data_IF_462609985299
#
_entry.id   IF_462609985299
#
_cell.length_a   1.000
_cell.length_b   1.000
_cell.length_c   1.000
_cell.angle_alpha   90.00
_cell.angle_beta   90.00
_cell.angle_gamma   90.00
#
_symmetry.space_group_name_H-M   'P 1'
#
loop_
_entity.id
_entity.type
_entity.pdbx_description
1 polymer ?
#
# COMPACT_ATOMS: atom_id res chain seq x y z
N UNK A 1 11.60 12.22 -52.42
CA UNK A 1 11.74 12.76 -51.06
C UNK A 1 10.76 12.37 -49.93
N UNK A 2 11.15 11.30 -48.99
CA UNK A 2 10.54 10.64 -48.22
C UNK A 2 10.18 11.70 -47.18
N UNK A 3 9.27 11.93 -46.54
CA UNK A 3 9.07 12.70 -45.04
C UNK A 3 9.28 11.74 -44.23
N UNK A 4 10.10 11.21 -43.11
CA UNK A 4 10.34 10.67 -42.29
C UNK A 4 9.34 11.08 -41.25
N UNK A 5 7.96 10.78 -40.46
CA UNK A 5 7.34 11.43 -39.85
C UNK A 5 7.86 10.88 -38.56
N UNK A 6 8.58 11.66 -37.67
CA UNK A 6 9.20 11.71 -36.12
C UNK A 6 7.93 11.53 -35.39
N UNK A 7 7.90 10.70 -34.79
CA UNK A 7 6.35 10.02 -33.98
C UNK A 7 6.92 11.16 -32.31
N UNK A 8 6.27 11.86 -31.78
CA UNK A 8 6.69 12.36 -30.74
C UNK A 8 6.05 11.15 -29.74
N UNK A 9 7.08 10.70 -29.12
CA UNK A 9 7.49 10.00 -27.91
C UNK A 9 6.35 10.98 -26.88
N UNK A 10 5.09 10.58 -26.59
CA UNK A 10 5.13 10.78 -25.07
C UNK A 10 5.60 10.81 -23.98
N UNK A 11 6.10 11.58 -23.29
CA UNK A 11 6.98 11.63 -22.24
C UNK A 11 5.83 10.67 -21.48
N UNK A 12 6.49 9.42 -20.50
CA UNK A 12 5.81 8.80 -19.03
C UNK A 12 5.98 10.15 -18.18
N UNK A 13 4.57 9.87 -18.11
CA UNK A 13 5.02 11.41 -16.48
C UNK A 13 5.17 10.18 -15.28
N UNK A 14 7.22 10.79 -15.64
CA UNK A 14 7.18 10.96 -14.06
C UNK A 14 6.66 11.02 -12.27
N UNK A 15 6.13 10.24 -12.05
CA UNK A 15 5.35 10.15 -10.76
C UNK A 15 6.29 10.60 -9.57
N UNK A 16 6.32 12.03 -9.76
CA UNK A 16 7.05 12.65 -8.70
C UNK A 16 6.93 12.70 -7.53
N UNK A 17 8.45 12.89 -6.76
CA UNK A 17 8.06 12.85 -5.46
C UNK A 17 7.07 13.99 -4.81
N UNK A 18 6.79 13.96 -3.46
CA UNK A 18 6.24 15.28 -3.00
C UNK A 18 7.16 16.01 -2.24
N UNK A 19 6.55 17.10 -2.98
CA UNK A 19 7.91 18.31 -2.54
C UNK A 19 7.28 18.51 -0.65
N UNK A 20 8.17 17.40 0.25
CA UNK A 20 7.16 17.33 1.31
C UNK A 20 7.58 19.01 1.84
N UNK A 21 8.85 19.69 1.39
CA UNK A 21 9.03 20.84 2.13
C UNK A 21 8.53 22.19 1.90
N UNK A 22 7.81 21.95 0.70
CA UNK A 22 6.21 22.89 0.83
C UNK A 22 5.13 22.54 1.84
N UNK A 23 4.99 21.00 2.49
CA UNK A 23 4.29 20.64 3.37
C UNK A 23 4.41 21.03 5.23
N UNK A 24 5.59 20.39 5.10
CA UNK A 24 6.39 20.43 6.72
C UNK A 24 7.10 21.90 7.49
N UNK A 25 6.10 22.60 7.16
CA UNK A 25 6.32 24.31 7.35
C UNK A 25 6.57 24.40 8.99
N UNK A 26 6.50 25.43 9.60
CA UNK A 26 7.25 25.79 10.88
C UNK A 26 6.39 24.97 11.94
N UNK A 27 4.74 24.98 11.59
CA UNK A 27 3.51 24.68 12.35
C UNK A 27 3.56 23.39 12.28
N UNK A 28 4.18 22.62 11.77
CA UNK A 28 4.35 21.03 11.93
C UNK A 28 5.21 20.76 13.09
N UNK A 29 4.28 20.05 13.96
CA UNK A 29 5.85 19.72 15.20
C UNK A 29 6.64 18.45 14.34
N UNK A 30 7.45 18.55 15.36
CA UNK A 30 8.59 17.29 15.05
C UNK A 30 8.67 17.19 13.54
N UNK A 31 9.00 17.99 12.39
CA UNK A 31 8.67 16.89 10.93
C UNK A 31 9.66 16.57 10.59
N UNK A 32 11.09 15.52 11.18
CA UNK A 32 11.57 15.07 11.07
C UNK A 32 11.07 13.49 10.88
N UNK A 33 9.77 13.38 11.65
CA UNK A 33 9.31 11.77 11.54
C UNK A 33 8.71 11.65 10.70
N UNK A 34 8.81 12.31 8.99
CA UNK A 34 7.97 12.52 8.20
C UNK A 34 9.36 12.48 6.91
N UNK A 35 10.41 12.06 7.12
CA UNK A 35 11.64 12.52 6.06
C UNK A 35 12.56 11.10 5.83
N UNK A 36 12.09 10.34 6.69
CA UNK A 36 12.47 8.74 6.64
C UNK A 36 14.05 8.61 6.27
N UNK A 37 14.53 9.78 7.18
CA UNK A 37 16.13 9.89 7.37
C UNK A 37 16.90 9.21 9.11
N UNK A 38 16.26 8.73 9.16
CA UNK A 38 16.39 7.77 10.56
C UNK A 38 17.79 6.51 10.28
N UNK A 39 18.43 6.24 11.28
CA UNK A 39 19.78 5.18 11.43
C UNK A 39 18.36 3.90 11.12
N UNK A 40 18.92 3.16 9.91
CA UNK A 40 18.37 2.25 9.55
C UNK A 40 17.47 2.14 8.22
N UNK A 41 17.02 3.46 7.78
CA UNK A 41 16.25 3.36 6.90
C UNK A 41 17.19 3.13 5.44
N UNK A 42 16.12 2.53 4.49
CA UNK A 42 16.78 1.69 3.48
C UNK A 42 16.15 2.69 2.20
N UNK A 43 16.68 3.52 1.58
CA UNK A 43 16.90 3.89 -0.30
C UNK A 43 17.06 3.37 -0.84
N UNK A 44 16.07 2.77 -1.79
CA UNK A 44 16.33 2.16 -2.63
C UNK A 44 16.01 2.81 -4.04
N UNK A 45 16.79 3.11 -5.03
CA UNK A 45 16.08 3.39 -6.63
C UNK A 45 14.36 2.83 -7.35
N UNK A 46 13.73 3.60 -7.37
CA UNK A 46 12.32 3.61 -7.53
C UNK A 46 11.95 2.82 -8.69
N UNK A 47 13.05 2.46 -9.21
CA UNK A 47 12.97 2.41 -11.06
C UNK A 47 13.26 0.72 -10.87
N UNK A 48 14.23 0.08 -10.12
CA UNK A 48 14.65 -1.01 -9.74
C UNK A 48 13.91 -1.80 -8.79
N UNK A 49 13.26 -1.29 -8.61
CA UNK A 49 11.99 -2.10 -7.98
C UNK A 49 10.81 -2.57 -8.89
N UNK A 50 10.45 -4.11 -8.72
CA UNK A 50 9.44 -4.38 -9.49
C UNK A 50 8.17 -4.76 -8.87
N UNK A 51 8.09 -4.97 -7.22
CA UNK A 51 6.94 -4.69 -6.46
C UNK A 51 7.65 -3.53 -5.58
N UNK A 52 6.65 -2.74 -5.27
CA UNK A 52 6.70 -1.24 -4.70
C UNK A 52 5.95 -1.79 -3.04
N UNK A 53 6.50 -1.64 -1.71
CA UNK A 53 5.66 -1.76 -0.87
C UNK A 53 5.64 -0.72 0.23
N UNK A 54 4.46 0.08 1.01
CA UNK A 54 4.52 0.18 1.98
C UNK A 54 4.08 -0.60 2.99
N UNK A 55 4.85 -0.62 4.00
CA UNK A 55 4.43 -1.01 5.27
C UNK A 55 3.74 -0.23 6.03
N UNK A 56 2.05 -0.01 6.37
CA UNK A 56 1.72 0.81 6.76
C UNK A 56 1.61 0.36 8.50
N UNK A 57 1.82 1.84 9.99
CA UNK A 57 1.35 1.66 11.19
C UNK A 57 0.56 2.45 11.58
N UNK A 58 -0.65 2.38 11.71
CA UNK A 58 -2.18 2.63 12.07
C UNK A 58 -1.72 3.50 13.62
N UNK A 59 -0.52 4.10 13.88
CA UNK A 59 -0.09 5.56 14.99
C UNK A 59 0.83 5.99 14.53
N UNK A 60 0.88 6.82 15.32
CA UNK A 60 1.89 8.29 15.00
C UNK A 60 3.20 7.97 15.35
N UNK A 61 3.95 8.29 14.52
CA UNK A 61 5.60 7.81 13.95
C UNK A 61 6.08 7.14 15.13
N UNK A 62 6.04 7.80 16.27
CA UNK A 62 6.71 7.33 17.52
C UNK A 62 6.43 6.13 17.98
N UNK A 63 5.01 5.83 18.13
CA UNK A 63 4.83 3.79 18.00
C UNK A 63 4.76 3.13 17.09
N UNK A 64 4.94 3.81 15.89
CA UNK A 64 5.31 2.83 14.69
C UNK A 64 6.47 2.31 14.46
N UNK A 65 7.62 3.16 14.55
CA UNK A 65 8.29 3.33 14.53
C UNK A 65 9.36 2.61 15.18
N UNK A 66 8.80 2.53 16.60
CA UNK A 66 9.47 1.46 17.93
C UNK A 66 8.91 0.00 17.40
N UNK A 67 7.53 -0.01 16.98
CA UNK A 67 7.27 -1.57 16.57
C UNK A 67 8.25 -2.56 16.30
N UNK A 68 8.37 -3.54 16.74
CA UNK A 68 9.57 -4.41 16.05
C UNK A 68 9.05 -5.65 15.03
N UNK A 69 8.18 -5.84 15.54
CA UNK A 69 7.63 -6.64 13.97
C UNK A 69 7.53 -5.60 13.06
N UNK A 70 6.99 -4.44 12.68
CA UNK A 70 7.54 -3.48 12.09
C UNK A 70 8.18 -3.35 11.43
N UNK A 71 9.58 -3.38 12.27
CA UNK A 71 10.81 -3.13 11.62
C UNK A 71 11.61 -4.04 10.90
N UNK A 72 10.87 -5.52 11.74
CA UNK A 72 11.24 -7.09 10.65
C UNK A 72 11.06 -7.39 9.35
N UNK A 73 9.54 -6.83 9.39
CA UNK A 73 9.23 -7.13 8.23
C UNK A 73 9.42 -6.12 7.23
N UNK A 74 9.37 -4.98 7.38
CA UNK A 74 10.27 -3.89 6.60
C UNK A 74 11.55 -4.35 6.31
N UNK A 75 12.26 -4.81 6.97
CA UNK A 75 13.85 -5.35 6.86
C UNK A 75 14.11 -6.67 5.81
N UNK A 76 13.30 -7.66 6.00
CA UNK A 76 12.83 -8.62 5.19
C UNK A 76 12.68 -8.38 4.08
N UNK A 77 11.70 -6.93 3.60
CA UNK A 77 11.00 -7.00 2.27
C UNK A 77 11.49 -6.13 1.48
N UNK A 78 12.92 -5.13 2.33
CA UNK A 78 14.46 -4.62 1.72
C UNK A 78 15.34 -5.53 1.73
N UNK A 79 15.08 -6.69 2.06
CA UNK A 79 16.34 -7.92 1.45
C UNK A 79 15.91 -8.43 0.17
N UNK A 80 14.81 -8.58 -0.35
CA UNK A 80 14.40 -9.21 -1.74
C UNK A 80 14.97 -7.87 -2.39
N UNK A 81 15.92 -8.47 -3.95
CA UNK A 81 16.63 -7.84 -4.73
C UNK A 81 15.80 -7.03 -5.38
N UNK A 82 14.64 -7.19 -5.63
CA UNK A 82 13.45 -6.19 -6.77
C UNK A 82 12.48 -5.90 -6.03
N UNK A 83 12.58 -5.63 -5.00
CA UNK A 83 11.19 -5.31 -4.23
C UNK A 83 11.75 -3.81 -3.48
N UNK A 84 11.29 -3.11 -3.10
CA UNK A 84 11.00 -1.72 -2.31
C UNK A 84 10.51 -1.65 -1.48
N UNK A 85 10.84 -1.54 -0.14
CA UNK A 85 9.27 -1.32 1.16
C UNK A 85 9.73 -0.07 1.55
N UNK A 86 8.43 0.97 1.75
CA UNK A 86 8.92 2.14 2.43
C UNK A 86 7.72 1.87 3.49
N UNK A 87 7.87 3.16 4.15
CA UNK A 87 7.19 3.09 5.77
C UNK A 87 5.94 4.27 5.64
N UNK A 88 4.46 4.26 6.16
CA UNK A 88 3.90 5.01 6.49
C UNK A 88 3.08 5.11 7.59
N UNK A 89 2.72 6.03 8.27
CA UNK A 89 2.61 6.16 9.86
C UNK A 89 1.32 7.41 9.89
N UNK A 90 0.23 6.74 10.53
CA UNK A 90 -1.33 7.89 10.82
C UNK A 90 -0.24 9.15 11.25
N UNK A 91 -0.53 10.60 10.62
CA UNK A 91 -0.22 11.76 10.62
C UNK A 91 -0.57 12.33 11.72
N UNK A 92 0.22 12.97 12.32
CA UNK A 92 -0.08 14.15 13.58
C UNK A 92 -1.50 14.70 13.27
N UNK A 93 -2.22 15.14 14.03
CA UNK A 93 -3.62 16.23 13.67
C UNK A 93 -2.71 17.22 13.04
N UNK A 94 -1.77 17.76 12.62
CA UNK A 94 -1.30 19.23 12.10
C UNK A 94 -1.06 18.72 11.25
N UNK A 95 -0.26 17.57 10.88
CA UNK A 95 -0.10 17.24 9.31
C UNK A 95 -1.10 17.04 8.64
N UNK A 96 -2.07 16.10 9.53
CA UNK A 96 -3.24 15.51 8.54
C UNK A 96 -4.25 16.81 8.47
N UNK A 97 -4.49 18.24 8.94
CA UNK A 97 -4.93 19.16 8.43
C UNK A 97 -4.00 20.09 7.30
N UNK A 98 -3.07 20.01 7.43
CA UNK A 98 -2.31 20.30 6.66
C UNK A 98 -2.30 19.57 5.21
N UNK A 99 -2.30 18.12 5.48
CA UNK A 99 -2.26 17.75 4.00
C UNK A 99 -4.02 17.75 2.99
N UNK A 100 -5.21 17.88 3.67
CA UNK A 100 -6.45 18.37 3.62
C UNK A 100 -6.70 20.00 3.06
N UNK A 101 -5.81 20.62 3.54
CA UNK A 101 -5.83 22.34 3.49
C UNK A 101 -5.46 22.32 1.84
N UNK A 102 -3.97 21.14 1.72
CA UNK A 102 -2.84 21.66 0.33
C UNK A 102 -4.02 20.60 -0.37
N UNK A 103 -4.40 19.50 -0.10
CA UNK A 103 -4.91 18.46 -1.24
C UNK A 103 -3.67 17.62 -1.42
N UNK A 104 -3.21 17.55 -0.68
CA UNK A 104 -1.77 16.32 -1.02
C UNK A 104 -2.18 15.06 -0.24
N UNK A 105 -1.95 14.17 -0.52
CA UNK A 105 -2.31 12.97 -0.45
C UNK A 105 -1.02 12.52 1.06
N UNK A 106 -1.63 11.54 1.51
CA UNK A 106 -0.76 10.59 2.72
C UNK A 106 0.75 10.41 1.53
N UNK A 107 1.28 10.47 2.25
CA UNK A 107 3.02 9.81 1.39
C UNK A 107 3.97 8.85 2.17
N UNK A 108 4.18 8.01 1.61
CA UNK A 108 5.57 7.32 2.56
C UNK A 108 6.55 8.09 3.06
N UNK A 109 7.43 7.99 3.79
CA UNK A 109 8.20 8.38 4.89
C UNK A 109 9.50 8.26 3.85
N UNK A 110 9.96 7.14 3.17
CA UNK A 110 11.33 7.22 2.80
C UNK A 110 11.53 7.75 1.26
N UNK A 111 10.52 7.48 0.29
CA UNK A 111 10.67 8.11 -1.18
C UNK A 111 9.96 8.93 -1.36
N UNK A 112 9.02 9.09 -0.23
CA UNK A 112 8.14 10.77 -0.16
C UNK A 112 7.26 10.65 -1.64
N UNK A 113 6.17 9.68 -2.09
CA UNK A 113 5.59 9.01 -2.91
C UNK A 113 4.18 9.01 -2.51
N UNK A 114 3.20 9.05 -2.77
CA UNK A 114 1.58 8.74 -2.73
C UNK A 114 1.51 7.44 -2.60
N UNK A 115 0.94 7.23 -1.32
CA UNK A 115 0.26 6.00 -1.11
C UNK A 115 -0.37 5.12 -2.10
N UNK A 116 -0.47 5.95 -3.17
CA UNK A 116 -1.39 5.44 -4.52
C UNK A 116 -0.26 4.94 -5.35
N UNK A 117 1.29 5.28 -5.65
CA UNK A 117 2.20 5.11 -6.11
C UNK A 117 2.96 3.86 -6.10
N UNK A 118 2.25 2.62 -5.41
CA UNK A 118 3.21 1.76 -5.00
C UNK A 118 1.99 0.46 -5.37
N UNK A 119 2.39 -0.54 -5.29
CA UNK A 119 1.90 -1.78 -5.59
C UNK A 119 1.21 -2.39 -5.05
N UNK A 120 1.28 -2.46 -3.52
CA UNK A 120 0.67 -2.51 -2.67
C UNK A 120 1.18 -2.03 -0.75
N UNK A 121 0.23 -2.18 -0.50
CA UNK A 121 0.12 -0.90 0.95
C UNK A 121 -0.29 -2.26 2.34
N UNK A 122 0.44 -2.80 3.00
CA UNK A 122 0.07 -3.41 4.45
C UNK A 122 -0.05 -2.77 5.47
N UNK A 123 -0.97 -3.34 6.06
CA UNK A 123 -1.66 -2.24 7.23
C UNK A 123 -1.14 -3.17 8.51
N UNK A 124 -0.45 -3.03 9.76
CA UNK A 124 -0.27 -3.74 10.84
C UNK A 124 -1.53 -3.44 11.61
N UNK A 125 -2.75 -4.26 11.75
CA UNK A 125 -3.53 -4.30 12.97
C UNK A 125 -4.00 -4.95 13.74
N UNK A 126 -2.33 -4.80 14.96
CA UNK A 126 -2.21 -5.24 16.29
C UNK A 126 -3.39 -5.02 17.15
N UNK A 127 -4.38 -4.30 17.45
CA UNK A 127 -5.60 -4.15 18.47
C UNK A 127 -6.54 -3.51 17.10
N UNK A 128 -7.94 -3.79 17.85
CA UNK A 128 -9.02 -3.54 17.22
C UNK A 128 -9.43 -1.86 16.82
N UNK A 129 -8.84 -0.65 18.03
CA UNK A 129 -8.87 0.65 17.74
C UNK A 129 -8.20 0.92 16.48
N UNK A 130 -6.87 0.59 16.05
CA UNK A 130 -6.35 0.61 14.91
C UNK A 130 -7.30 0.82 13.29
N UNK A 131 -8.22 0.21 13.25
CA UNK A 131 -9.00 -0.05 11.97
C UNK A 131 -9.96 1.13 11.29
N UNK A 132 -9.92 2.29 12.52
CA UNK A 132 -10.29 3.73 12.87
C UNK A 132 -9.34 4.24 12.30
N UNK A 133 -7.85 4.46 12.38
CA UNK A 133 -7.08 5.20 11.96
C UNK A 133 -6.59 4.33 10.84
N UNK A 134 -6.60 3.70 10.23
CA UNK A 134 -6.84 3.01 8.85
C UNK A 134 -7.24 3.21 7.55
N UNK A 135 -8.85 3.61 8.07
CA UNK A 135 -9.89 4.07 7.45
C UNK A 135 -9.24 5.81 7.40
N UNK A 136 -8.55 6.69 8.20
CA UNK A 136 -8.67 7.98 7.79
C UNK A 136 -7.00 8.00 7.20
N UNK A 137 -5.90 6.89 7.40
CA UNK A 137 -4.82 6.93 6.48
C UNK A 137 -5.33 6.60 4.77
N UNK A 138 -6.25 5.80 4.55
CA UNK A 138 -6.96 5.14 3.32
C UNK A 138 -7.45 6.83 2.47
N UNK A 139 -8.54 7.30 3.61
CA UNK A 139 -9.03 8.80 3.08
C UNK A 139 -8.08 10.04 2.39
N UNK A 140 -7.09 10.36 4.17
CA UNK A 140 -5.71 11.13 3.74
C UNK A 140 -5.46 10.65 2.49
N UNK A 141 -4.83 9.38 1.91
CA UNK A 141 -4.24 8.89 0.69
C UNK A 141 -5.18 8.75 -0.24
N UNK A 142 -6.53 9.09 -0.54
CA UNK A 142 -7.71 9.32 -1.53
C UNK A 142 -7.66 8.16 -1.94
N UNK A 143 -7.65 6.98 -1.45
CA UNK A 143 -7.88 5.28 -1.54
C UNK A 143 -9.33 4.93 -1.21
N UNK A 144 -9.89 4.44 -2.07
CA UNK A 144 -11.67 4.46 -1.61
C UNK A 144 -11.44 3.61 -0.71
N UNK A 145 -12.29 3.15 0.70
CA UNK A 145 -12.43 2.28 1.60
C UNK A 145 -12.32 1.17 1.74
N UNK A 146 -13.27 0.44 0.63
CA UNK A 146 -13.78 -0.87 0.25
C UNK A 146 -13.28 -1.49 -0.95
N UNK A 147 -12.46 -2.71 -0.45
CA UNK A 147 -12.18 -3.21 -1.75
C UNK A 147 -13.54 -3.43 -3.14
N UNK A 148 -14.29 -3.14 -2.98
CA UNK A 148 -15.73 -3.47 -3.70
C UNK A 148 -15.49 -1.89 -4.75
N UNK A 149 -15.68 -0.97 -3.84
CA UNK A 149 -15.06 0.83 -4.22
C UNK A 149 -13.89 0.79 -4.85
N UNK A 150 -13.36 -0.01 -5.15
CA UNK A 150 -11.78 -0.03 -5.44
C UNK A 150 -11.92 -0.67 -6.64
N UNK A 151 -12.47 -2.05 -6.63
CA UNK A 151 -13.05 -2.63 -7.84
C UNK A 151 -13.54 -2.03 -8.89
N UNK A 152 -14.62 -1.03 -8.45
CA UNK A 152 -16.26 -0.62 -9.64
C UNK A 152 -14.97 0.23 -10.07
N UNK A 153 -13.97 1.67 -9.53
CA UNK A 153 -13.49 2.34 -10.23
C UNK A 153 -12.22 1.77 -11.11
N UNK A 154 -11.65 0.32 -10.76
CA UNK A 154 -11.14 -0.26 -11.49
C UNK A 154 -11.67 -0.51 -13.14
N UNK A 155 -13.16 -1.14 -12.73
CA UNK A 155 -13.39 -1.54 -13.93
C UNK A 155 -14.14 0.04 -14.66
N UNK A 156 -14.39 0.79 -14.38
CA UNK A 156 -14.60 2.44 -14.86
C UNK A 156 -13.36 2.93 -15.71
N UNK A 157 -11.83 2.26 -15.57
CA UNK A 157 -11.19 2.87 -16.46
C UNK A 157 -10.63 1.87 -17.70
N UNK A 158 -11.68 0.44 -17.46
CA UNK A 158 -11.09 -0.22 -18.89
C UNK A 158 -11.40 0.49 -20.09
N UNK A 159 -10.62 1.09 -21.02
CA UNK A 159 -10.20 1.56 -21.89
C UNK A 159 -9.53 3.04 -21.93
N UNK A 160 -9.16 2.95 -21.15
CA UNK A 160 -8.54 4.26 -20.90
C UNK A 160 -6.73 3.98 -20.85
N UNK A 161 -6.36 4.23 -22.16
CA UNK A 161 -4.77 4.53 -22.83
C UNK A 161 -3.72 5.21 -21.66
N UNK A 162 -2.68 4.45 -20.84
CA UNK A 162 -1.76 4.97 -20.16
C UNK A 162 -1.67 5.18 -18.94
N UNK A 163 -1.95 4.16 -17.70
CA UNK A 163 -1.75 4.10 -16.74
C UNK A 163 -0.09 3.90 -16.82
N UNK A 164 0.85 4.06 -15.77
CA UNK A 164 1.52 3.99 -15.43
C UNK A 164 2.10 2.75 -14.32
N UNK A 165 0.64 2.32 -14.03
CA UNK A 165 0.46 1.48 -12.82
C UNK A 165 -0.36 0.38 -13.66
N UNK A 166 0.03 -0.94 -13.36
CA UNK A 166 -0.73 -1.96 -14.35
C UNK A 166 -2.22 -2.17 -13.56
N UNK A 167 -2.48 -1.40 -12.05
CA UNK A 167 -4.11 -1.34 -11.67
C UNK A 167 -4.17 0.44 -11.04
N UNK A 168 -5.52 0.75 -10.67
CA UNK A 168 -6.02 2.10 -10.13
C UNK A 168 -5.93 2.24 -9.20
N UNK A 169 -5.32 0.89 -8.14
CA UNK A 169 -4.97 1.40 -6.68
C UNK A 169 -4.02 0.23 -6.36
N UNK A 170 -3.49 0.59 -4.85
CA UNK A 170 -2.44 -0.71 -4.67
C UNK A 170 -3.53 -1.91 -4.59
N UNK A 171 -2.80 -3.01 -4.20
CA UNK A 171 -3.48 -4.18 -3.29
C UNK A 171 -3.63 -3.59 -1.61
N UNK A 172 -4.51 -3.49 -0.94
CA UNK A 172 -4.55 -3.07 0.28
C UNK A 172 -4.83 -4.73 1.45
N UNK A 173 -4.04 -4.60 1.97
CA UNK A 173 -3.87 -5.97 3.18
C UNK A 173 -3.77 -5.72 4.66
N UNK A 174 -4.11 -6.33 5.42
CA UNK A 174 -3.91 -5.98 6.91
C UNK A 174 -3.51 -7.33 7.07
N UNK A 175 -2.40 -7.20 8.23
CA UNK A 175 -1.64 -8.64 8.95
C UNK A 175 -1.81 -8.02 10.57
N UNK A 176 -1.35 -9.04 10.80
CA UNK A 176 -1.11 -9.07 12.70
C UNK A 176 -2.35 -9.35 13.47
N UNK A 177 -1.76 -9.43 15.15
CA UNK A 177 -2.44 -10.34 15.59
C UNK A 177 -4.15 -10.35 15.73
N UNK A 178 -4.63 -8.65 15.66
CA UNK A 178 -6.26 -8.92 15.42
C UNK A 178 -6.88 -9.51 13.83
N UNK A 179 -6.43 -9.38 13.17
CA UNK A 179 -6.44 -9.68 11.79
C UNK A 179 -6.57 -11.18 11.62
N UNK A 180 -5.61 -11.51 12.25
CA UNK A 180 -5.50 -13.44 12.30
C UNK A 180 -6.75 -13.89 13.78
N UNK A 181 -6.63 -13.42 14.56
CA UNK A 181 -7.57 -13.62 15.40
C UNK A 181 -9.31 -13.91 15.02
N UNK A 182 -9.85 -12.68 13.71
CA UNK A 182 -10.83 -12.21 13.38
C UNK A 182 -10.80 -11.21 12.09
N UNK A 183 -10.75 -12.12 11.22
CA UNK A 183 -10.66 -11.22 9.72
C UNK A 183 -11.99 -10.63 9.17
N UNK A 184 -13.30 -10.83 10.14
CA UNK A 184 -14.49 -10.58 9.16
C UNK A 184 -14.89 -9.06 9.81
N UNK A 185 -14.57 -8.30 10.95
CA UNK A 185 -15.45 -7.32 11.10
C UNK A 185 -14.62 -6.36 10.16
N UNK A 186 -13.22 -6.90 9.44
CA UNK A 186 -12.54 -5.67 8.61
C UNK A 186 -12.28 -6.25 6.98
N UNK A 187 -13.16 -7.33 6.98
CA UNK A 187 -12.73 -8.25 5.77
C UNK A 187 -13.55 -6.70 4.26
N UNK A 188 -14.52 -5.81 5.22
CA UNK A 188 -14.81 -5.39 3.36
C UNK A 188 -13.63 -4.19 3.28
N UNK A 189 -12.90 -3.65 4.36
CA UNK A 189 -11.48 -2.65 3.61
C UNK A 189 -10.60 -3.34 3.36
N UNK A 190 -10.36 -4.42 2.75
CA UNK A 190 -9.13 -4.74 2.44
C UNK A 190 -9.58 -5.95 1.22
N UNK A 191 -8.35 -6.23 0.32
CA UNK A 191 -8.40 -7.33 -0.78
C UNK A 191 -8.07 -8.16 -0.17
N UNK A 192 -6.83 -8.52 0.88
CA UNK A 192 -6.53 -9.60 0.78
C UNK A 192 -6.62 -9.33 2.69
N UNK A 193 -6.46 -10.64 3.51
CA UNK A 193 -5.91 -10.70 4.61
C UNK A 193 -4.55 -11.65 4.97
N UNK A 194 -3.67 -11.46 5.40
CA UNK A 194 -2.40 -12.40 5.48
C UNK A 194 -2.35 -12.47 7.23
N UNK A 195 -2.60 -13.85 7.76
CA UNK A 195 -2.95 -14.49 8.27
C UNK A 195 -1.71 -15.06 8.85
N UNK A 196 -1.32 -15.21 9.86
CA UNK A 196 -0.43 -16.13 10.58
C UNK A 196 1.04 -15.12 10.38
N UNK A 197 2.61 -15.70 10.08
CA UNK A 197 4.09 -15.28 10.63
C UNK A 197 4.10 -14.95 9.38
N UNK A 198 4.12 -13.15 9.36
CA UNK A 198 4.46 -11.97 8.06
C UNK A 198 5.72 -12.50 7.55
N UNK A 199 6.91 -13.16 8.20
CA UNK A 199 7.99 -13.21 8.29
C UNK A 199 8.26 -14.25 6.59
N UNK A 200 7.47 -15.21 6.82
CA UNK A 200 7.75 -16.80 5.60
C UNK A 200 6.50 -15.67 4.27
N UNK A 201 5.08 -15.49 5.04
CA UNK A 201 4.33 -14.97 3.74
C UNK A 201 4.61 -13.84 3.48
N UNK A 202 4.72 -12.34 3.80
CA UNK A 202 4.98 -11.37 3.06
C UNK A 202 6.07 -11.82 1.72
N UNK A 203 7.23 -12.63 1.95
CA UNK A 203 8.40 -12.48 0.79
C UNK A 203 7.45 -13.50 0.03
N UNK A 204 6.78 -14.30 -0.03
CA UNK A 204 5.79 -14.90 -0.94
C UNK A 204 4.80 -14.20 -1.82
N UNK A 205 4.21 -13.50 -0.93
CA UNK A 205 3.18 -12.45 -1.46
C UNK A 205 4.10 -11.73 -2.52
N UNK A 206 5.54 -10.91 -2.30
CA UNK A 206 5.89 -10.41 -3.16
C UNK A 206 6.58 -11.11 -4.50
N UNK A 207 6.91 -12.73 -4.66
CA UNK A 207 7.39 -12.89 -5.50
C UNK A 207 5.62 -13.70 -6.44
N UNK A 208 4.34 -13.54 -5.50
CA UNK A 208 3.22 -13.82 -6.42
C UNK A 208 3.14 -12.51 -7.06
N UNK A 209 3.17 -11.64 -6.60
CA UNK A 209 3.06 -9.94 -7.42
C UNK A 209 4.39 -10.23 -8.64
N UNK A 210 5.05 -10.37 -8.12
CA UNK A 210 6.54 -10.32 -9.06
C UNK A 210 6.03 -10.50 -10.67
N UNK A 211 5.58 -11.96 -10.03
CA UNK A 211 5.28 -13.13 -11.45
C UNK A 211 3.64 -12.39 -12.27
N UNK A 212 2.80 -12.14 -12.07
CA UNK A 212 1.70 -11.36 -11.79
C UNK A 212 2.37 -10.35 -12.82
N UNK A 213 3.08 -9.53 -12.39
CA UNK A 213 3.10 -8.02 -12.99
C UNK A 213 3.93 -8.08 -14.62
N UNK A 214 4.79 -9.29 -14.01
CA UNK A 214 5.73 -9.46 -15.29
C UNK A 214 4.62 -10.23 -16.16
N UNK A 215 3.85 -11.00 -16.09
CA UNK A 215 2.47 -12.04 -16.62
C UNK A 215 2.19 -10.88 -17.60
N UNK A 216 1.11 -9.49 -16.54
CA UNK A 216 0.54 -8.51 -16.62
C UNK A 216 -0.86 -8.84 -16.66
N UNK A 217 -1.11 -9.77 -15.44
CA UNK A 217 -2.13 -10.13 -14.96
C UNK A 217 -3.62 -8.95 -14.44
N UNK A 218 -4.46 -9.29 -14.53
CA UNK A 218 -5.47 -8.37 -14.07
C UNK A 218 -5.71 -8.63 -12.26
N UNK A 219 -6.00 -7.86 -11.86
CA UNK A 219 -6.12 -7.93 -10.21
C UNK A 219 -6.68 -9.00 -9.81
N UNK A 220 -7.96 -9.18 -10.61
CA UNK A 220 -8.44 -10.53 -9.77
C UNK A 220 -7.72 -11.90 -10.24
N UNK A 221 -7.42 -11.91 -11.64
CA UNK A 221 -6.23 -13.16 -11.77
C UNK A 221 -5.61 -13.29 -10.54
N UNK A 222 -4.74 -12.01 -10.43
CA UNK A 222 -3.52 -12.31 -8.88
C UNK A 222 -4.36 -12.22 -7.66
N UNK A 223 -5.34 -11.62 -7.61
CA UNK A 223 -6.23 -11.91 -5.84
C UNK A 223 -6.17 -13.53 -6.29
N UNK A 224 -6.25 -14.58 -7.33
CA UNK A 224 -6.47 -15.65 -7.27
C UNK A 224 -5.56 -16.45 -7.26
N UNK A 225 -4.37 -16.37 -7.67
CA UNK A 225 -3.12 -16.88 -7.40
C UNK A 225 -2.52 -16.46 -5.89
N UNK A 226 -2.91 -15.27 -5.34
CA UNK A 226 -2.51 -14.87 -3.76
C UNK A 226 -2.90 -15.69 -2.87
N UNK A 227 -4.65 -16.17 -3.22
CA UNK A 227 -5.43 -17.06 -2.48
C UNK A 227 -5.12 -18.40 -2.35
N UNK A 228 -4.24 -18.38 -3.51
CA UNK A 228 -3.54 -19.92 -2.86
C UNK A 228 -2.47 -20.39 -2.16
N UNK A 229 -1.69 -19.17 -1.71
CA UNK A 229 -0.51 -19.23 -0.93
C UNK A 229 -1.09 -19.65 0.63
N UNK A 230 -0.95 -20.09 1.52
CA UNK A 230 -1.42 -20.63 2.48
C UNK A 230 -0.82 -19.47 3.87
N UNK A 231 -2.52 -19.18 4.46
CA UNK A 231 -2.30 -17.48 5.44
C UNK A 231 -3.16 -16.83 4.76
N UNK A 232 -3.37 -16.65 2.95
CA UNK A 232 -3.72 -15.24 2.37
C UNK A 232 -5.07 -16.04 2.14
N UNK A 233 -5.61 -14.87 3.32
CA UNK A 233 -7.50 -15.28 2.93
C UNK A 233 -8.11 -13.40 1.82
N UNK A 234 -8.89 -14.11 1.56
CA UNK A 234 -9.47 -13.21 0.22
C UNK A 234 -11.05 -12.93 0.33
N UNK A 235 -11.53 -12.06 1.44
CA UNK A 235 -12.52 -12.19 1.42
C UNK A 235 -13.66 -11.70 0.51
N UNK A 236 -13.51 -11.55 -0.69
CA UNK A 236 -14.29 -11.55 -1.72
C UNK A 236 -14.99 -12.63 -2.39
N UNK A 237 -13.60 -13.75 -2.11
CA UNK A 237 -14.12 -15.67 -2.56
C UNK A 237 -14.92 -16.00 -1.43
N UNK A 238 -15.33 -15.43 -0.06
CA UNK A 238 -16.29 -16.10 0.49
C UNK A 238 -17.39 -15.22 0.89
N UNK A 239 -18.39 -16.13 1.28
CA UNK A 239 -19.67 -16.04 1.14
C UNK A 239 -19.92 -16.15 3.03
N UNK A 240 -20.36 -15.26 4.01
CA UNK A 240 -20.64 -15.35 5.24
C UNK A 240 -22.52 -15.66 5.13
N UNK A 241 -22.60 -16.80 5.77
CA UNK A 241 -23.85 -17.72 6.09
C UNK A 241 -24.58 -16.75 7.35
N UNK A 242 -25.87 -16.94 7.49
CA UNK A 242 -26.41 -16.49 8.85
C UNK A 242 -26.46 -16.92 10.14
N UNK A 243 -25.69 -17.73 10.52
CA UNK A 243 -25.04 -18.39 11.45
C UNK A 243 -23.64 -17.69 11.99
N UNK A 244 -23.06 -16.95 10.83
CA UNK A 244 -21.96 -16.34 11.13
C UNK A 244 -20.33 -17.40 10.54
N UNK A 245 -20.85 -17.95 9.98
CA UNK A 245 -19.82 -19.33 9.15
C UNK A 245 -19.52 -18.68 7.81
N UNK A 246 -18.28 -18.83 7.55
CA UNK A 246 -17.71 -18.12 6.38
C UNK A 246 -17.14 -19.42 5.45
N UNK A 247 -17.63 -19.78 3.67
CA UNK A 247 -17.93 -20.70 2.90
C UNK A 247 -17.04 -19.96 1.33
N UNK A 248 -15.96 -20.85 0.99
CA UNK A 248 -15.69 -20.52 -0.46
C UNK A 248 -16.82 -20.22 -1.44
#
# INVERSE_FOLDING_TARGET
MHKVSCKNSVAKKDVMAIAVEKILTKDIIGPARYLGNELGSVHKPWETAQVRWVLTYPEIYEVGASNLGHIILYNILNAQPRQLCDRAYLPAPDLAKKLRETQTPLFAVENRRSLTDFDILGFSLSYELGATNILEMLDLAGIPLTWKERQERERGREGEEESTHSWAFPFIFAGGQTATSNPEPYADFFDFIALGDGEELLPEIGLVLEEGKAAGLSREALLLDLAQIPGVYVPQFYDMAADGSVHP
#
